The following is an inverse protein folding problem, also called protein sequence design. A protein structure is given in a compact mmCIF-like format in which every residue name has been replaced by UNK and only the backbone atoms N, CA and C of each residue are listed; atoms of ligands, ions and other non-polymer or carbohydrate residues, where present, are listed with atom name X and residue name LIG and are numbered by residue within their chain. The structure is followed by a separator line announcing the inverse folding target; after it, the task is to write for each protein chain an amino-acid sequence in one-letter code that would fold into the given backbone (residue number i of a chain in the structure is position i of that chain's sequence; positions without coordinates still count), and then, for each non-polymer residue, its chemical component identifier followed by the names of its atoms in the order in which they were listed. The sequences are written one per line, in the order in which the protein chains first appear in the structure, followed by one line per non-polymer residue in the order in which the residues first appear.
data_IF_224209917919
#
_entry.id   IF_224209917919
#
_cell.length_a   1.000
_cell.length_b   1.000
_cell.length_c   1.000
_cell.angle_alpha   90.00
_cell.angle_beta   90.00
_cell.angle_gamma   90.00
#
_symmetry.space_group_name_H-M   'P 1'
#
loop_
_entity.id
_entity.type
_entity.pdbx_description
1 polymer ?
#
# COMPACT_ATOMS: atom_id res chain seq x y z
N UNK A 1 -41.60 -18.82 7.03
CA UNK A 1 -40.79 -19.63 5.91
C UNK A 1 -40.43 -18.49 4.98
N UNK A 2 -41.48 -17.61 4.06
CA UNK A 2 -40.91 -16.60 3.31
C UNK A 2 -39.53 -15.66 3.69
N UNK A 3 -39.58 -15.23 4.58
CA UNK A 3 -38.28 -14.13 5.23
C UNK A 3 -37.04 -14.83 5.48
N UNK A 4 -36.84 -15.96 5.86
CA UNK A 4 -35.87 -17.51 5.71
C UNK A 4 -35.32 -17.86 4.40
N UNK A 5 -36.26 -17.50 3.50
CA UNK A 5 -36.02 -18.13 2.33
C UNK A 5 -35.44 -16.90 1.30
N UNK A 6 -35.76 -15.91 1.83
CA UNK A 6 -35.34 -14.76 1.23
C UNK A 6 -33.46 -14.56 1.70
N UNK A 7 -34.01 -14.06 3.26
CA UNK A 7 -32.32 -14.79 3.86
C UNK A 7 -31.72 -14.81 2.96
N UNK A 8 -31.99 -16.54 2.56
CA UNK A 8 -30.97 -17.78 2.42
C UNK A 8 -30.80 -17.08 0.70
N UNK A 9 -31.49 -16.54 -0.50
CA UNK A 9 -30.91 -16.62 -1.53
C UNK A 9 -30.46 -14.75 -1.25
N UNK A 10 -30.67 -13.98 -0.66
CA UNK A 10 -29.65 -13.02 -0.30
C UNK A 10 -28.15 -13.28 -0.10
N UNK A 11 -28.12 -14.38 0.79
CA UNK A 11 -26.72 -15.02 1.31
C UNK A 11 -25.83 -15.56 0.11
N UNK A 12 -26.62 -16.41 -0.57
CA UNK A 12 -25.92 -17.46 -1.34
C UNK A 12 -25.57 -16.39 -2.87
N UNK A 13 -26.48 -14.90 -3.05
CA UNK A 13 -25.73 -14.14 -4.11
C UNK A 13 -24.86 -13.58 -3.71
N UNK A 14 -24.41 -13.15 -2.29
CA UNK A 14 -23.40 -12.05 -1.69
C UNK A 14 -22.04 -13.71 -2.09
N UNK A 15 -22.91 -14.45 -1.29
CA UNK A 15 -21.25 -15.71 -1.64
C UNK A 15 -20.98 -15.84 -3.13
N UNK A 16 -21.61 -15.62 -3.55
CA UNK A 16 -21.56 -16.24 -5.38
C UNK A 16 -21.15 -15.08 -6.15
N UNK A 17 -20.99 -13.44 -6.03
CA UNK A 17 -20.49 -12.10 -5.89
C UNK A 17 -19.49 -11.82 -5.49
N UNK A 18 -19.47 -13.00 -4.59
CA UNK A 18 -18.06 -12.94 -3.43
C UNK A 18 -17.09 -13.92 -4.64
N UNK A 19 -17.39 -14.68 -4.91
CA UNK A 19 -16.53 -16.10 -5.45
C UNK A 19 -15.92 -15.37 -6.70
N UNK A 20 -17.47 -14.98 -7.57
CA UNK A 20 -17.03 -14.83 -8.84
C UNK A 20 -16.20 -13.38 -8.47
N UNK A 21 -15.88 -12.46 -8.15
CA UNK A 21 -15.17 -11.34 -7.61
C UNK A 21 -14.10 -11.82 -8.07
N UNK A 22 -14.03 -12.80 -6.50
CA UNK A 22 -11.85 -13.41 -6.04
C UNK A 22 -11.69 -14.16 -7.09
N UNK A 23 -12.67 -15.06 -8.01
CA UNK A 23 -12.01 -15.57 -9.36
C UNK A 23 -11.67 -14.43 -10.02
N UNK A 24 -12.51 -13.40 -10.89
CA UNK A 24 -12.36 -12.63 -11.86
C UNK A 24 -10.64 -12.00 -11.59
N UNK A 25 -9.96 -11.44 -10.65
CA UNK A 25 -9.12 -10.74 -10.45
C UNK A 25 -7.96 -11.10 -11.31
N UNK A 26 -7.56 -9.77 -11.77
CA UNK A 26 -6.73 -10.06 -13.45
C UNK A 26 -5.33 -10.18 -12.39
N UNK A 27 -4.27 -11.49 -13.34
CA UNK A 27 -3.18 -11.89 -12.74
C UNK A 27 -2.49 -10.72 -12.85
N UNK A 28 -1.93 -10.30 -12.55
CA UNK A 28 -0.85 -9.01 -12.08
C UNK A 28 0.69 -9.67 -12.80
N UNK A 29 1.08 -8.86 -13.52
CA UNK A 29 2.00 -9.12 -14.35
C UNK A 29 3.45 -9.54 -13.70
N UNK A 30 4.12 -9.83 -14.29
CA UNK A 30 4.95 -10.44 -13.70
C UNK A 30 6.37 -8.96 -12.83
N UNK A 31 6.53 -9.26 -11.64
CA UNK A 31 7.19 -8.45 -11.04
C UNK A 31 9.30 -8.53 -11.55
N UNK A 32 9.80 -7.50 -12.34
CA UNK A 32 10.89 -7.53 -12.73
C UNK A 32 11.83 -6.58 -12.14
N UNK A 33 13.14 -7.44 -11.33
CA UNK A 33 13.96 -6.61 -10.61
C UNK A 33 13.83 -6.61 -9.41
N UNK A 34 14.85 -6.39 -8.40
CA UNK A 34 14.86 -6.07 -7.26
C UNK A 34 14.60 -4.24 -6.94
N UNK A 35 13.41 -3.81 -7.11
CA UNK A 35 13.35 -2.80 -7.51
C UNK A 35 12.09 -1.95 -6.59
N UNK A 36 12.28 -1.06 -5.53
CA UNK A 36 10.91 0.06 -5.03
C UNK A 36 10.36 0.81 -6.41
N UNK A 37 9.19 0.63 -7.02
CA UNK A 37 8.48 1.27 -7.77
C UNK A 37 8.91 2.79 -7.85
N UNK A 38 8.98 3.52 -6.54
CA UNK A 38 8.83 5.11 -6.33
C UNK A 38 10.24 5.44 -7.27
N UNK A 39 11.44 4.14 -7.35
CA UNK A 39 12.86 4.80 -7.77
C UNK A 39 12.78 4.60 -9.46
N UNK A 40 11.53 4.45 -9.83
CA UNK A 40 11.24 4.06 -11.48
C UNK A 40 10.51 5.22 -11.89
N UNK A 41 10.05 5.73 -11.23
CA UNK A 41 8.14 6.56 -11.53
C UNK A 41 9.43 7.93 -11.32
N UNK A 42 8.95 9.07 -12.05
CA UNK A 42 8.67 10.30 -11.85
C UNK A 42 7.37 11.47 -11.44
N UNK A 43 7.34 11.73 -10.04
CA UNK A 43 6.18 12.19 -10.00
C UNK A 43 6.29 13.31 -11.46
N UNK A 44 4.97 13.71 -11.72
CA UNK A 44 4.25 14.70 -12.53
C UNK A 44 3.60 16.00 -12.04
N UNK A 45 2.75 15.54 -11.33
CA UNK A 45 1.46 16.18 -10.48
C UNK A 45 0.65 15.39 -9.57
N UNK A 46 0.11 15.82 -8.73
CA UNK A 46 -1.27 15.34 -7.50
C UNK A 46 -1.88 16.21 -7.30
N UNK A 47 -3.10 15.50 -7.00
CA UNK A 47 -4.36 15.87 -6.81
C UNK A 47 -4.78 15.41 -5.18
N UNK A 48 -5.04 16.03 -4.47
CA UNK A 48 -6.02 15.05 -3.34
C UNK A 48 -7.47 15.44 -3.84
N UNK A 49 -8.04 13.48 -3.23
CA UNK A 49 -9.24 13.50 -3.80
C UNK A 49 -10.11 13.69 -2.63
N UNK A 50 -11.33 14.20 -2.98
CA UNK A 50 -12.39 14.37 -1.45
C UNK A 50 -13.38 13.27 -1.97
N UNK A 51 -12.91 12.10 -1.19
CA UNK A 51 -13.71 11.06 -1.26
C UNK A 51 -14.34 11.09 0.16
N UNK A 52 -16.10 10.80 0.19
CA UNK A 52 -16.29 10.33 1.24
C UNK A 52 -16.59 9.66 2.24
N UNK A 53 -16.24 9.22 3.24
CA UNK A 53 -16.59 8.26 4.39
C UNK A 53 -16.35 6.57 3.29
N UNK A 54 -18.22 6.72 3.22
CA UNK A 54 -18.70 5.65 2.49
C UNK A 54 -17.76 5.31 1.54
N UNK A 55 -17.20 6.29 0.67
CA UNK A 55 -16.67 5.47 -0.53
C UNK A 55 -15.63 5.17 0.15
N UNK A 56 -14.68 5.70 0.75
CA UNK A 56 -13.67 4.97 1.79
C UNK A 56 -13.40 3.65 2.16
N UNK A 57 -15.26 3.81 2.65
CA UNK A 57 -15.23 2.25 3.60
C UNK A 57 -15.15 1.19 2.33
N UNK A 58 -16.20 1.27 1.38
CA UNK A 58 -16.50 0.65 0.19
C UNK A 58 -14.89 0.20 -0.52
N UNK A 59 -14.09 1.27 -0.47
CA UNK A 59 -12.57 0.88 -0.98
C UNK A 59 -12.20 0.03 -0.54
N UNK A 60 -12.27 0.32 0.74
CA UNK A 60 -11.07 -0.30 1.96
C UNK A 60 -11.51 -1.77 2.08
N UNK A 61 -13.50 -1.87 2.22
CA UNK A 61 -13.70 -3.60 2.72
C UNK A 61 -13.63 -4.15 0.91
N UNK A 62 -13.63 -3.59 -0.02
CA UNK A 62 -13.08 -4.44 -1.32
C UNK A 62 -11.57 -4.47 -1.50
N UNK A 63 -11.07 -3.64 -1.08
CA UNK A 63 -9.25 -4.05 -0.99
C UNK A 63 -8.85 -5.11 -0.69
N UNK A 64 -8.69 -6.38 -1.20
CA UNK A 64 -7.14 -7.69 -0.59
C UNK A 64 -6.46 -6.80 -0.30
N UNK A 65 -5.67 -6.23 -0.12
CA UNK A 65 -4.29 -5.61 0.12
C UNK A 65 -4.55 -5.13 1.71
N UNK A 66 -5.68 -4.39 1.53
CA UNK A 66 -6.28 -3.51 3.01
C UNK A 66 -6.16 -4.71 3.67
N UNK A 67 -7.24 -5.22 3.49
CA UNK A 67 -7.44 -6.70 4.41
C UNK A 67 -6.89 -7.34 5.21
N UNK A 68 -5.28 -7.89 4.27
CA UNK A 68 -4.23 -8.66 4.72
C UNK A 68 -3.22 -7.48 5.97
N UNK A 69 -3.14 -6.30 5.73
CA UNK A 69 -2.69 -5.25 6.83
C UNK A 69 -3.74 -5.17 7.77
N UNK A 70 -4.74 -4.67 7.71
CA UNK A 70 -5.59 -3.86 8.98
C UNK A 70 -7.04 -4.65 8.57
N UNK A 71 -8.10 -3.89 9.77
CA UNK A 71 -9.29 -4.74 9.56
C UNK A 71 -10.26 -2.98 8.88
N UNK A 72 -11.39 -2.85 8.40
CA UNK A 72 -11.61 -1.93 8.03
C UNK A 72 -12.57 -1.13 9.39
N UNK A 73 -12.95 -1.51 10.17
CA UNK A 73 -13.49 -1.52 11.46
C UNK A 73 -12.59 -0.50 12.39
N UNK A 74 -11.18 -1.28 12.22
CA UNK A 74 -10.43 -0.08 12.94
C UNK A 74 -9.58 0.99 12.36
N UNK A 75 -10.33 1.45 11.06
CA UNK A 75 -9.87 2.56 10.53
C UNK A 75 -10.51 3.79 11.23
N UNK A 76 -9.42 4.85 11.70
CA UNK A 76 -10.26 6.00 11.58
C UNK A 76 -10.58 7.03 10.57
N UNK A 77 -11.10 6.77 10.08
CA UNK A 77 -12.09 7.12 8.83
C UNK A 77 -12.27 9.08 8.47
N UNK A 78 -12.10 9.52 9.88
CA UNK A 78 -12.07 11.12 9.67
C UNK A 78 -10.81 12.13 9.47
N UNK A 79 -9.48 10.83 9.23
CA UNK A 79 -8.32 11.43 9.02
C UNK A 79 -7.60 10.78 8.19
N UNK A 80 -8.33 9.87 7.12
CA UNK A 80 -8.01 9.20 6.14
C UNK A 80 -7.64 10.41 4.68
N UNK A 81 -6.69 10.17 4.30
CA UNK A 81 -5.79 11.25 3.22
C UNK A 81 -5.55 10.42 2.33
N UNK A 82 -6.70 10.93 0.80
CA UNK A 82 -6.09 10.04 -0.72
C UNK A 82 -5.98 10.94 -1.63
N UNK A 83 -4.90 11.09 -2.24
CA UNK A 83 -3.92 11.42 -3.56
C UNK A 83 -3.73 10.64 -4.47
N UNK A 84 -4.49 11.29 -5.65
CA UNK A 84 -4.09 10.88 -7.15
C UNK A 84 -2.83 11.35 -7.48
N UNK A 85 -1.67 10.98 -7.99
CA UNK A 85 -0.33 11.12 -8.26
C UNK A 85 -0.81 11.02 -9.99
N UNK A 86 -0.01 12.22 -10.66
CA UNK A 86 0.25 11.64 -12.02
C UNK A 86 1.53 11.64 -11.70
N UNK A 87 2.21 10.33 -12.82
CA UNK A 87 3.67 9.66 -13.00
C UNK A 87 3.98 9.59 -14.14
N UNK A 88 5.48 9.84 -14.52
CA UNK A 88 5.61 9.34 -16.13
C UNK A 88 6.55 7.77 -15.34
N UNK A 89 6.46 6.65 -16.59
CA UNK A 89 6.85 5.78 -16.19
C UNK A 89 6.72 5.18 -17.66
N UNK A 90 7.98 5.02 -18.47
CA UNK A 90 8.41 4.09 -19.55
C UNK A 90 8.42 5.45 -20.72
N UNK A 91 7.93 6.95 -20.30
CA UNK A 91 7.54 7.46 -21.51
C UNK A 91 6.38 7.90 -21.10
N UNK A 92 5.48 7.20 -20.72
CA UNK A 92 4.00 7.61 -20.80
C UNK A 92 3.43 8.18 -19.07
N UNK A 93 2.18 8.76 -19.06
CA UNK A 93 1.75 9.06 -18.07
C UNK A 93 0.81 8.23 -17.05
N UNK A 94 1.01 7.79 -16.26
CA UNK A 94 0.24 6.46 -15.41
C UNK A 94 -0.43 7.40 -13.97
N UNK A 95 -1.28 6.55 -13.40
CA UNK A 95 -2.01 7.33 -12.31
C UNK A 95 -1.46 6.50 -11.26
N UNK A 96 -0.96 7.02 -9.97
CA UNK A 96 -1.27 6.05 -8.90
C UNK A 96 -1.85 7.06 -7.64
N UNK A 97 -3.01 5.99 -6.87
CA UNK A 97 -3.84 6.50 -5.49
C UNK A 97 -2.84 6.07 -4.58
N UNK A 98 -2.79 7.04 -4.06
CA UNK A 98 -1.92 6.79 -2.66
C UNK A 98 -3.51 6.90 -1.16
N UNK A 99 -3.17 6.25 -0.44
CA UNK A 99 -4.35 6.29 0.45
C UNK A 99 -3.30 5.62 2.06
N UNK A 100 -3.35 6.75 2.83
CA UNK A 100 -2.79 7.21 3.95
C UNK A 100 -4.33 6.81 5.32
N UNK A 101 -4.12 5.72 6.04
CA UNK A 101 -5.17 5.14 6.51
C UNK A 101 -5.15 4.67 7.78
N UNK A 102 -5.03 5.56 8.64
CA UNK A 102 -5.09 5.82 10.26
C UNK A 102 -5.93 5.02 10.88
N UNK A 103 -4.96 4.15 11.63
CA UNK A 103 -6.19 2.95 12.20
C UNK A 103 -6.37 3.68 14.01
N UNK A 104 -7.39 3.07 14.11
CA UNK A 104 -8.05 4.04 15.82
C UNK A 104 -7.21 3.57 16.90
N UNK A 105 -6.24 2.77 16.63
CA UNK A 105 -5.35 2.67 18.07
C UNK A 105 -4.21 3.46 18.26
N UNK A 106 -3.89 4.49 17.16
CA UNK A 106 -3.11 6.12 16.92
C UNK A 106 -1.85 5.89 17.08
N UNK A 107 -1.41 4.23 16.56
CA UNK A 107 -0.26 3.88 16.55
C UNK A 107 0.47 3.07 15.15
N UNK A 108 -0.34 2.91 14.36
CA UNK A 108 -0.78 2.43 13.37
C UNK A 108 -1.39 3.25 12.09
N UNK A 109 -0.60 3.42 10.89
CA UNK A 109 -1.02 3.83 10.25
C UNK A 109 -0.92 2.86 8.57
N UNK A 110 -2.36 2.32 8.01
CA UNK A 110 -2.37 1.42 7.05
C UNK A 110 -1.83 2.41 5.42
N UNK A 111 -0.90 2.00 4.78
CA UNK A 111 -0.40 3.22 3.46
C UNK A 111 -1.17 2.13 2.60
N UNK A 112 -1.77 2.54 1.43
CA UNK A 112 -2.14 1.55 -0.07
C UNK A 112 -1.49 2.47 -1.16
N UNK A 113 -0.94 2.00 -2.40
CA UNK A 113 -0.60 2.00 -3.48
C UNK A 113 -1.51 1.60 -4.33
N UNK A 114 -1.72 2.40 -5.59
CA UNK A 114 -2.72 1.35 -6.60
C UNK A 114 -2.50 2.30 -7.71
N UNK A 115 -1.68 1.53 -8.89
CA UNK A 115 -1.17 2.02 -9.85
C UNK A 115 -2.21 1.94 -11.00
N UNK A 116 -2.99 2.81 -12.25
CA UNK A 116 -2.83 2.37 -13.07
C UNK A 116 -2.81 1.56 -14.15
N UNK A 117 -1.56 1.47 -14.44
CA UNK A 117 -0.95 -0.06 -14.78
C UNK A 117 0.35 -0.14 -13.96
N UNK A 118 0.69 -1.23 -14.12
CA UNK A 118 1.58 -2.29 -13.47
C UNK A 118 2.84 -1.48 -13.14
N UNK A 119 3.49 -1.21 -12.55
CA UNK A 119 4.85 -0.58 -12.51
C UNK A 119 6.12 -1.67 -12.16
N UNK A 120 6.64 -2.32 -12.87
CA UNK A 120 7.59 -3.83 -12.78
C UNK A 120 6.73 -4.27 -12.11
N UNK A 121 5.70 -4.83 -12.82
CA UNK A 121 4.54 -5.99 -12.21
C UNK A 121 3.83 -5.19 -10.80
N UNK A 122 4.09 -4.54 -10.21
CA UNK A 122 3.55 -3.98 -9.07
C UNK A 122 2.49 -2.49 -9.51
N UNK A 123 0.85 -3.54 -9.40
CA UNK A 123 -0.47 -2.69 -9.22
C UNK A 123 -0.76 -2.01 -8.19
N UNK A 124 -0.74 -3.57 -6.99
CA UNK A 124 -0.81 -2.82 -5.59
C UNK A 124 0.57 -2.91 -5.00
N UNK A 125 0.44 -1.62 -3.86
CA UNK A 125 1.40 -2.28 -3.06
C UNK A 125 1.02 -1.37 -1.79
N UNK A 126 1.10 -2.27 -0.32
CA UNK A 126 0.49 -1.19 0.83
C UNK A 126 1.54 -1.44 1.98
N UNK A 127 1.44 -0.73 3.34
CA UNK A 127 2.50 -1.12 4.20
C UNK A 127 1.77 -0.53 5.77
N UNK A 128 2.19 -1.86 6.14
CA UNK A 128 1.77 -1.01 7.90
C UNK A 128 2.89 -0.61 8.57
N UNK A 129 2.54 0.64 8.98
CA UNK A 129 3.50 1.24 9.78
C UNK A 129 3.08 1.59 10.68
N UNK A 130 4.21 1.76 11.67
CA UNK A 130 4.24 1.88 13.57
C UNK A 130 4.70 2.70 13.70
N UNK A 131 4.23 3.94 14.73
CA UNK A 131 5.35 5.00 15.08
C UNK A 131 6.23 4.48 15.61
N UNK A 132 7.42 4.70 16.29
CA UNK A 132 8.26 3.66 16.95
C UNK A 132 8.61 5.06 18.14
N UNK A 133 9.03 6.20 18.02
CA UNK A 133 8.58 7.72 18.51
C UNK A 133 7.98 8.64 17.41
N UNK A 134 8.66 10.50 18.20
CA UNK A 134 8.55 11.16 17.17
C UNK A 134 8.77 11.18 16.17
N UNK A 135 10.25 10.80 15.67
CA UNK A 135 10.78 11.15 14.61
C UNK A 135 11.05 9.97 13.44
N UNK A 136 10.68 9.02 14.18
CA UNK A 136 10.79 7.67 13.81
C UNK A 136 9.63 6.80 13.14
N UNK A 137 9.24 6.05 11.83
CA UNK A 137 8.39 5.47 11.66
C UNK A 137 9.15 3.98 11.24
N UNK A 138 8.40 2.62 11.46
CA UNK A 138 8.89 1.42 11.27
C UNK A 138 7.59 0.87 10.48
N UNK A 139 8.07 -0.24 9.13
CA UNK A 139 6.93 -0.70 8.43
C UNK A 139 7.20 -1.94 8.95
N UNK A 140 5.99 -2.86 9.56
CA UNK A 140 6.14 -3.63 10.25
C UNK A 140 5.09 -4.99 9.62
N UNK A 141 4.58 -4.47 8.16
CA UNK A 141 3.87 -5.30 7.15
C UNK A 141 4.04 -4.79 5.84
N UNK A 142 4.09 -5.54 5.13
CA UNK A 142 4.31 -5.05 3.43
C UNK A 142 3.19 -6.26 2.38
N UNK A 143 2.39 -5.42 1.74
CA UNK A 143 1.75 -6.34 1.15
C UNK A 143 1.80 -5.84 -0.78
N UNK A 144 2.03 -7.06 -1.38
CA UNK A 144 2.52 -6.55 -2.91
C UNK A 144 1.49 -7.44 -4.01
N UNK A 145 0.78 -6.77 -4.56
CA UNK A 145 -0.24 -7.64 -5.13
C UNK A 145 -0.97 -8.49 -4.65
N UNK A 146 -1.29 -7.98 -3.21
CA UNK A 146 -2.03 -8.86 -2.50
C UNK A 146 -1.68 -10.15 -1.78
N UNK A 147 0.02 -10.01 -1.58
CA UNK A 147 0.62 -11.05 -0.91
C UNK A 147 1.24 -10.32 0.24
N UNK A 148 0.96 -10.96 1.70
CA UNK A 148 1.49 -9.71 2.76
C UNK A 148 2.77 -10.71 3.28
N UNK A 149 3.94 -9.79 4.07
CA UNK A 149 4.95 -9.94 4.55
C UNK A 149 4.46 -9.17 6.01
N UNK A 150 4.88 -10.38 6.85
CA UNK A 150 5.06 -9.55 8.50
C UNK A 150 6.79 -9.07 8.58
N UNK A 151 6.51 -8.15 8.95
CA UNK A 151 8.68 -7.54 9.09
C UNK A 151 8.74 -7.20 10.38
N UNK A 152 8.93 -8.46 11.56
CA UNK A 152 8.81 -8.07 12.69
C UNK A 152 10.73 -7.45 12.69
N UNK A 153 11.46 -8.08 12.21
CA UNK A 153 12.89 -7.45 11.62
C UNK A 153 12.56 -6.49 10.57
N UNK A 154 13.82 -5.96 9.97
CA UNK A 154 14.12 -5.59 8.91
C UNK A 154 14.79 -6.24 8.13
N UNK A 155 14.27 -7.45 6.95
CA UNK A 155 14.71 -8.64 6.41
C UNK A 155 15.78 -8.05 5.51
N UNK A 156 16.57 -8.74 5.01
CA UNK A 156 18.03 -8.50 4.11
C UNK A 156 18.23 -9.59 3.35
N UNK A 157 16.82 -10.62 2.64
CA UNK A 157 17.31 -11.82 2.13
C UNK A 157 17.84 -11.62 0.62
N UNK A 158 17.85 -10.80 -0.21
CA UNK A 158 17.81 -10.46 -1.64
C UNK A 158 18.75 -9.03 -1.92
N UNK A 159 19.57 -8.99 -2.69
CA UNK A 159 19.70 -8.14 -3.20
C UNK A 159 19.26 -8.22 -4.55
N UNK A 160 19.11 -9.19 -5.31
CA UNK A 160 18.67 -9.84 -6.76
C UNK A 160 17.56 -10.77 -6.92
N UNK A 161 16.31 -10.55 -8.06
CA UNK A 161 16.02 -11.52 -8.47
C UNK A 161 16.27 -13.03 -8.30
N UNK A 162 18.27 -13.04 -8.39
CA UNK A 162 19.02 -14.26 -8.67
C UNK A 162 19.24 -14.69 -7.53
N UNK A 163 18.79 -13.99 -6.13
CA UNK A 163 19.11 -14.49 -4.79
C UNK A 163 17.41 -14.66 -4.28
N UNK A 164 16.65 -14.82 -5.44
CA UNK A 164 15.71 -15.32 -4.91
C UNK A 164 15.22 -16.98 -5.28
N UNK A 165 14.46 -18.02 -4.62
CA UNK A 165 13.70 -18.90 -5.84
C UNK A 165 13.49 -18.34 -7.18
N UNK A 166 13.11 -19.88 -7.82
CA UNK A 166 13.07 -19.75 -9.69
C UNK A 166 11.55 -18.73 -9.48
N UNK A 167 10.72 -18.88 -8.29
CA UNK A 167 9.03 -18.56 -8.54
C UNK A 167 9.15 -16.95 -7.81
N UNK A 168 10.47 -16.98 -7.40
CA UNK A 168 9.76 -15.77 -6.65
C UNK A 168 10.74 -14.60 -6.96
N UNK A 169 10.65 -12.89 -6.59
CA UNK A 169 11.27 -11.83 -7.25
C UNK A 169 12.01 -11.14 -6.15
N UNK A 170 12.70 -10.28 -5.99
CA UNK A 170 13.38 -9.54 -4.68
C UNK A 170 12.36 -7.99 -4.62
N UNK A 171 11.97 -8.10 -3.31
CA UNK A 171 11.32 -7.03 -3.28
C UNK A 171 11.98 -5.94 -2.71
N UNK A 172 12.28 -4.57 -2.29
CA UNK A 172 12.73 -3.90 -1.83
C UNK A 172 11.98 -2.89 -1.13
N UNK A 173 11.74 -2.89 0.10
CA UNK A 173 11.34 -1.48 0.28
C UNK A 173 11.82 -0.82 1.82
N UNK A 174 11.34 0.12 2.20
CA UNK A 174 11.84 0.71 3.50
C UNK A 174 11.40 0.60 4.84
N UNK A 175 12.24 -0.24 5.96
CA UNK A 175 11.86 -0.57 6.78
C UNK A 175 11.48 0.37 8.06
N UNK A 176 12.84 1.34 8.02
CA UNK A 176 12.59 2.50 8.73
C UNK A 176 12.84 3.57 8.12
N UNK A 177 12.12 4.96 8.20
CA UNK A 177 12.26 6.68 8.01
C UNK A 177 12.50 7.38 8.84
N UNK A 178 13.46 8.02 8.93
CA UNK A 178 13.23 9.49 9.43
C UNK A 178 12.22 10.15 9.20
N UNK A 179 11.24 10.83 9.95
CA UNK A 179 10.09 11.42 9.45
C UNK A 179 9.98 12.91 9.71
N UNK A 180 11.38 13.34 10.02
CA UNK A 180 11.42 14.96 10.06
C UNK A 180 12.37 15.25 8.98
N UNK A 181 13.24 14.86 8.18
CA UNK A 181 14.03 14.66 7.50
C UNK A 181 13.06 14.30 5.61
N UNK A 182 12.01 13.25 6.07
CA UNK A 182 10.97 13.08 4.78
C UNK A 182 10.52 14.32 4.66
N UNK A 183 9.67 15.18 5.87
CA UNK A 183 9.10 16.11 5.63
C UNK A 183 9.72 17.51 5.34
N UNK A 184 10.88 17.63 5.62
CA UNK A 184 11.82 18.65 5.07
C UNK A 184 11.61 18.54 3.47
N UNK A 185 12.36 17.21 3.00
CA UNK A 185 11.76 17.21 1.52
C UNK A 185 10.62 17.32 1.25
N UNK A 186 9.64 16.97 2.12
CA UNK A 186 8.28 17.39 1.77
C UNK A 186 7.34 18.55 2.47
N UNK A 187 7.94 19.33 1.65
CA UNK A 187 7.69 21.14 2.66
C UNK A 187 6.08 21.13 3.23
N UNK A 188 5.18 20.97 2.17
CA UNK A 188 3.99 20.97 2.90
C UNK A 188 3.49 20.17 3.82
N UNK A 189 4.27 19.29 4.38
CA UNK A 189 3.74 18.36 5.45
C UNK A 189 4.32 18.80 6.48
N UNK A 190 5.39 19.14 6.78
CA UNK A 190 5.96 20.14 7.76
C UNK A 190 5.22 20.44 8.81
N UNK A 191 3.95 21.19 8.38
CA UNK A 191 2.55 21.71 9.39
C UNK A 191 1.78 20.47 10.06
N UNK A 192 1.98 19.46 9.22
CA UNK A 192 1.28 18.25 9.97
C UNK A 192 2.02 17.27 10.97
N UNK A 193 3.77 18.20 10.84
CA UNK A 193 4.47 17.13 11.62
C UNK A 193 4.29 17.45 13.15
N UNK A 194 3.52 18.54 13.42
CA UNK A 194 3.29 18.32 14.76
C UNK A 194 2.72 17.25 15.88
N UNK A 195 1.97 16.40 14.68
CA UNK A 195 1.12 14.79 15.23
C UNK A 195 2.33 14.09 14.56
N UNK A 196 2.75 13.24 14.78
CA UNK A 196 3.93 11.98 14.30
C UNK A 196 3.22 10.94 13.30
N UNK A 197 1.63 11.17 14.03
CA UNK A 197 0.99 10.39 13.05
C UNK A 197 0.32 10.75 11.92
N UNK A 198 -0.08 11.87 11.91
CA UNK A 198 -0.63 12.99 10.56
C UNK A 198 0.36 13.64 9.80
N UNK A 199 1.60 13.53 10.42
CA UNK A 199 2.85 13.64 9.54
C UNK A 199 3.07 12.14 8.58
N UNK A 200 3.55 11.33 9.08
CA UNK A 200 3.37 10.11 8.64
C UNK A 200 2.23 9.42 6.99
N UNK A 201 0.90 9.94 7.88
CA UNK A 201 -0.26 10.17 6.71
C UNK A 201 0.62 10.88 5.47
N UNK A 202 0.45 12.48 5.82
CA UNK A 202 0.68 13.34 4.75
C UNK A 202 2.06 12.75 3.85
N UNK A 203 3.28 12.31 4.66
CA UNK A 203 4.17 12.30 3.77
C UNK A 203 4.27 10.92 2.79
N UNK A 204 3.66 9.76 3.44
CA UNK A 204 3.52 8.69 2.50
C UNK A 204 2.39 8.72 1.31
N UNK A 205 1.39 9.60 1.29
CA UNK A 205 0.31 10.03 0.84
C UNK A 205 0.64 11.51 -0.31
N UNK A 206 1.49 12.21 -0.31
CA UNK A 206 1.73 13.42 -0.91
C UNK A 206 3.16 13.51 -1.31
N UNK A 207 3.79 12.47 -0.52
CA UNK A 207 5.50 12.65 -0.68
C UNK A 207 6.12 11.10 -0.58
N UNK A 208 5.31 9.89 -1.34
CA UNK A 208 6.15 8.63 -0.69
C UNK A 208 7.63 8.50 -1.65
N UNK A 209 8.24 9.40 -2.65
CA UNK A 209 9.44 9.77 -2.90
C UNK A 209 10.22 10.38 -1.56
N UNK A 210 10.05 10.84 -0.98
CA UNK A 210 10.37 11.85 -0.12
C UNK A 210 11.22 11.23 1.19
N UNK A 211 10.46 9.93 1.55
CA UNK A 211 10.38 8.51 2.61
C UNK A 211 11.53 7.54 1.71
N UNK A 212 11.50 7.13 0.58
CA UNK A 212 12.10 6.30 0.18
C UNK A 212 13.09 7.18 0.22
N UNK A 213 13.59 8.52 -0.48
CA UNK A 213 15.29 9.09 0.33
C UNK A 213 15.40 8.99 1.35
N UNK A 214 14.66 9.69 2.42
CA UNK A 214 15.24 9.61 3.61
C UNK A 214 15.03 8.13 4.69
N UNK A 215 14.63 7.19 3.76
CA UNK A 215 14.82 5.46 4.33
C UNK A 215 16.26 5.60 5.41
N UNK A 216 16.00 5.81 6.73
CA UNK A 216 17.19 4.95 7.83
C UNK A 216 17.56 3.75 7.66
N UNK A 217 16.85 2.44 6.84
CA UNK A 217 16.86 1.01 6.87
C UNK A 217 16.35 0.63 5.45
N UNK A 218 16.48 0.16 4.88
CA UNK A 218 15.77 -0.73 3.21
C UNK A 218 15.91 -2.17 3.98
N UNK A 219 15.02 -2.68 3.38
CA UNK A 219 14.86 -4.23 3.56
C UNK A 219 14.49 -4.63 2.21
N UNK A 220 14.68 -6.04 2.41
CA UNK A 220 14.55 -6.65 1.11
C UNK A 220 14.16 -8.19 1.30
N UNK A 221 12.82 -8.83 0.75
CA UNK A 221 12.36 -10.08 0.76
C UNK A 221 12.22 -10.97 -0.47
N UNK A 222 12.15 -12.03 -0.53
CA UNK A 222 11.95 -12.50 -1.47
C UNK A 222 9.97 -13.42 -1.42
N UNK A 223 9.75 -12.91 -2.38
CA UNK A 223 8.15 -12.80 -2.28
C UNK A 223 7.58 -13.47 -3.34
N UNK A 224 6.65 -14.77 -2.71
CA UNK A 224 6.21 -15.57 -3.81
C UNK A 224 4.96 -14.95 -5.24
N UNK A 225 5.15 -14.93 -5.97
CA UNK A 225 4.24 -14.35 -6.89
C UNK A 225 4.05 -14.64 -8.40
N UNK A 226 4.96 -15.74 -8.56
CA UNK A 226 4.61 -16.48 -9.94
C UNK A 226 3.80 -17.67 -9.69
N UNK A 227 2.55 -17.07 -10.08
CA UNK A 227 2.00 -18.20 -10.85
C UNK A 227 1.74 -18.18 -12.41
N UNK A 228 2.52 -19.28 -13.04
CA UNK A 228 2.53 -19.62 -14.18
C UNK A 228 1.05 -19.98 -14.49
N UNK A 229 0.25 -19.38 -15.94
CA UNK A 229 -0.64 -19.63 -16.35
C UNK A 229 -0.06 -20.75 -17.14
N UNK A 230 -0.73 -21.91 -17.42
CA UNK A 230 -0.64 -22.52 -18.78
C UNK A 230 -0.66 -21.40 -20.16
#
# INVERSE_FOLDING_TARGET
MRKAILGAIVALLLVGAYASYVVSYPKYPKVEGCVNPFAVVKPVSRVQENWSRVHVFFKLVTSRDFWKLAKPWNVDYSHVKVVKHTLKYKGENITMLAMGIPLRDRKHVAVLYEFSDPVRGIKTEGFLIKMVDNVTAKTIAVTTNGVVSTTDTCPHECNSDFDCPITHYCHKFCCKVDTEKAAQCCSWCIFTCVNPFLCIVCLEVECPWCVQNNCLEFGSECKGGWVPGP
#
